data_IF_487086508126
#
_entry.id   IF_487086508126
#
_cell.length_a   1.000
_cell.length_b   1.000
_cell.length_c   1.000
_cell.angle_alpha   90.00
_cell.angle_beta   90.00
_cell.angle_gamma   90.00
#
_symmetry.space_group_name_H-M   'P 1'
#
loop_
_entity.id
_entity.type
_entity.pdbx_description
1 polymer ?
#
# COMPACT_ATOMS: atom_id res chain seq x y z
N UNK A 1 42.64 -36.59 59.06
CA UNK A 1 41.97 -35.55 60.38
C UNK A 1 41.18 -34.69 59.82
N UNK A 2 39.44 -35.02 60.15
CA UNK A 2 38.32 -34.03 59.91
C UNK A 2 38.80 -32.42 60.12
N UNK A 3 37.79 -32.25 59.04
CA UNK A 3 36.48 -31.58 58.74
C UNK A 3 36.87 -30.25 58.06
N UNK A 4 35.91 -29.67 57.20
CA UNK A 4 34.39 -28.97 57.86
C UNK A 4 33.89 -28.70 55.88
N UNK A 5 32.53 -29.11 55.50
CA UNK A 5 31.87 -28.30 54.74
C UNK A 5 31.83 -25.94 54.97
N UNK A 6 31.92 -25.72 53.79
CA UNK A 6 30.79 -25.26 53.31
C UNK A 6 30.50 -24.82 52.06
N UNK A 7 29.60 -25.50 51.56
CA UNK A 7 28.81 -24.24 50.31
C UNK A 7 28.22 -23.06 50.85
N UNK A 8 28.83 -22.14 49.70
CA UNK A 8 28.07 -20.69 49.41
C UNK A 8 28.33 -20.37 47.65
N UNK A 9 27.47 -20.42 47.01
CA UNK A 9 27.59 -19.86 45.42
C UNK A 9 27.10 -18.53 45.93
N UNK A 10 27.79 -17.22 45.85
CA UNK A 10 27.39 -16.07 45.48
C UNK A 10 26.21 -15.97 44.09
N UNK A 11 25.46 -15.70 44.27
CA UNK A 11 24.24 -15.44 43.45
C UNK A 11 25.25 -14.10 43.11
N UNK A 12 24.86 -14.21 41.36
CA UNK A 12 25.46 -12.88 40.66
C UNK A 12 24.08 -13.03 39.36
N UNK A 13 22.98 -12.31 39.79
CA UNK A 13 21.75 -12.36 38.70
C UNK A 13 22.23 -11.23 38.08
N UNK A 14 23.39 -10.71 37.51
CA UNK A 14 23.54 -9.43 36.77
C UNK A 14 23.72 -10.11 35.10
N UNK A 15 23.35 -11.41 34.54
CA UNK A 15 23.01 -11.36 33.37
C UNK A 15 21.92 -10.90 32.59
N UNK A 16 21.00 -10.82 33.09
CA UNK A 16 19.68 -10.35 32.35
C UNK A 16 18.94 -8.80 32.39
N UNK A 17 20.22 -8.33 32.80
CA UNK A 17 19.54 -6.91 32.94
C UNK A 17 19.75 -5.47 32.27
N UNK A 18 20.16 -6.37 30.79
CA UNK A 18 21.18 -5.09 29.56
C UNK A 18 20.35 -5.78 28.49
N UNK A 19 19.45 -5.08 27.90
CA UNK A 19 19.04 -4.43 27.07
C UNK A 19 17.50 -5.47 26.58
N UNK A 20 16.56 -5.70 27.43
CA UNK A 20 15.28 -5.55 26.87
C UNK A 20 14.58 -4.07 26.91
N UNK A 21 15.00 -3.51 26.03
CA UNK A 21 14.25 -2.08 25.37
C UNK A 21 13.18 -2.60 24.78
N UNK A 22 12.42 -3.00 25.33
CA UNK A 22 10.70 -3.26 25.03
C UNK A 22 10.89 -1.89 24.86
N UNK A 23 10.83 -1.11 23.70
CA UNK A 23 9.82 -0.20 22.93
C UNK A 23 8.50 0.00 23.34
N UNK A 24 8.36 1.12 24.42
CA UNK A 24 6.60 0.66 24.97
C UNK A 24 5.66 1.41 23.49
N UNK A 25 5.05 0.93 23.33
CA UNK A 25 4.15 0.13 22.08
C UNK A 25 3.63 2.00 22.22
N UNK A 26 3.87 2.71 21.39
CA UNK A 26 3.09 4.28 21.37
C UNK A 26 1.73 3.68 21.35
N UNK A 27 1.06 4.46 22.23
CA UNK A 27 -0.41 4.79 22.30
C UNK A 27 -1.15 5.60 20.87
N UNK A 28 -1.31 4.61 20.00
CA UNK A 28 -2.07 5.31 18.87
C UNK A 28 -3.05 4.20 18.46
N UNK A 29 -4.57 4.82 17.26
CA UNK A 29 -4.90 3.91 16.90
C UNK A 29 -4.59 2.69 15.99
N UNK A 30 -5.15 1.51 15.98
CA UNK A 30 -4.47 0.07 15.73
C UNK A 30 -4.41 0.72 14.21
N UNK A 31 -3.43 -0.05 13.42
CA UNK A 31 -3.45 0.06 12.19
C UNK A 31 -4.66 -0.29 11.59
N UNK A 32 -5.48 0.37 10.54
CA UNK A 32 -6.76 0.05 9.45
C UNK A 32 -6.16 -0.96 8.33
N UNK A 33 -6.58 -2.05 8.80
CA UNK A 33 -6.25 -3.09 7.71
C UNK A 33 -7.49 -3.51 6.90
N UNK A 34 -7.59 -3.75 5.67
CA UNK A 34 -8.87 -3.63 4.73
C UNK A 34 -8.72 -4.66 3.84
N UNK A 35 -9.14 -5.85 3.93
CA UNK A 35 -9.43 -6.78 3.22
C UNK A 35 -9.94 -6.77 1.42
N UNK A 36 -9.29 -6.64 0.31
CA UNK A 36 -10.15 -6.22 -0.75
C UNK A 36 -10.55 -7.53 -1.63
N UNK A 37 -11.42 -7.70 -1.24
CA UNK A 37 -12.37 -9.27 -2.52
C UNK A 37 -12.19 -8.60 -4.02
N UNK A 38 -12.48 -7.59 -4.09
CA UNK A 38 -12.19 -7.27 -5.91
C UNK A 38 -11.17 -7.04 -6.46
N UNK A 39 -9.78 -7.17 -5.67
CA UNK A 39 -8.68 -7.14 -6.21
C UNK A 39 -8.37 -7.48 -7.01
N UNK A 40 -8.91 -8.82 -7.81
CA UNK A 40 -8.44 -9.51 -8.87
C UNK A 40 -9.13 -9.23 -10.02
N UNK A 41 -10.47 -8.41 -9.89
CA UNK A 41 -11.36 -8.04 -10.86
C UNK A 41 -11.38 -6.60 -11.06
N UNK A 42 -10.48 -5.64 -10.10
CA UNK A 42 -10.06 -4.07 -10.27
C UNK A 42 -8.53 -4.79 -11.23
N UNK A 43 -8.14 -5.79 -11.44
CA UNK A 43 -6.73 -6.21 -12.08
C UNK A 43 -6.77 -5.91 -13.17
N UNK A 44 -7.88 -6.98 -13.69
CA UNK A 44 -8.72 -7.18 -14.96
C UNK A 44 -8.92 -5.92 -15.71
N UNK A 45 -9.68 -4.97 -14.74
CA UNK A 45 -10.51 -3.84 -15.24
C UNK A 45 -9.17 -2.92 -15.87
N UNK A 46 -8.45 -2.90 -14.72
CA UNK A 46 -7.04 -1.77 -14.99
C UNK A 46 -6.28 -2.88 -16.21
N UNK A 47 -6.01 -4.03 -16.62
CA UNK A 47 -5.61 -4.23 -17.73
C UNK A 47 -6.08 -3.82 -19.07
N UNK A 48 -8.02 -4.17 -18.92
CA UNK A 48 -8.77 -3.45 -19.93
C UNK A 48 -8.50 -1.95 -20.12
N UNK A 49 -7.83 -1.10 -19.08
CA UNK A 49 -7.95 0.42 -19.30
C UNK A 49 -9.41 0.94 -18.87
N UNK A 50 -10.27 0.37 -18.29
CA UNK A 50 -11.39 1.08 -17.76
C UNK A 50 -11.80 2.08 -17.02
N UNK A 51 -12.28 3.41 -17.40
CA UNK A 51 -11.99 4.60 -17.13
C UNK A 51 -12.92 4.97 -15.61
N UNK A 52 -13.87 3.68 -15.13
CA UNK A 52 -14.45 3.81 -14.42
C UNK A 52 -13.38 3.66 -12.49
N UNK A 53 -12.29 3.12 -13.17
CA UNK A 53 -11.35 2.67 -12.19
C UNK A 53 -10.40 4.04 -11.73
N UNK A 54 -10.05 4.80 -12.76
CA UNK A 54 -9.66 6.22 -12.66
C UNK A 54 -10.64 7.23 -11.98
N UNK A 55 -11.81 7.13 -12.03
CA UNK A 55 -12.93 7.60 -11.95
C UNK A 55 -13.01 7.91 -10.40
N UNK A 56 -12.86 6.15 -9.84
CA UNK A 56 -13.07 6.05 -8.65
C UNK A 56 -11.70 6.38 -7.67
N UNK A 57 -10.34 6.15 -8.39
CA UNK A 57 -9.01 6.91 -7.93
C UNK A 57 -9.14 8.63 -7.22
N UNK A 58 -9.42 9.11 -8.89
CA UNK A 58 -9.51 10.57 -8.67
C UNK A 58 -10.57 10.89 -7.62
N UNK A 59 -11.64 10.51 -6.89
CA UNK A 59 -12.45 10.34 -6.39
C UNK A 59 -12.13 10.24 -4.79
N UNK A 60 -11.26 9.03 -4.81
CA UNK A 60 -10.65 8.53 -3.40
C UNK A 60 -9.80 9.80 -3.07
N UNK A 61 -9.10 10.77 -3.89
CA UNK A 61 -8.10 11.28 -3.75
C UNK A 61 -8.42 12.49 -3.29
N UNK A 62 -9.21 12.93 -4.11
CA UNK A 62 -10.08 14.10 -3.74
C UNK A 62 -10.94 14.39 -2.40
N UNK A 63 -11.37 12.83 -2.05
CA UNK A 63 -12.31 12.69 -1.13
C UNK A 63 -11.43 12.90 0.55
N UNK A 64 -10.51 11.67 0.28
CA UNK A 64 -10.10 11.00 1.71
C UNK A 64 -8.51 11.85 1.64
N UNK A 65 -7.52 12.81 0.69
CA UNK A 65 -6.30 12.88 0.45
C UNK A 65 -5.89 13.77 1.03
N UNK A 66 -6.79 14.76 -0.33
CA UNK A 66 -6.63 16.14 -0.21
C UNK A 66 -5.76 16.45 -0.69
N UNK A 67 -5.25 17.83 -1.06
CA UNK A 67 -4.45 18.48 -1.38
C UNK A 67 -3.64 19.61 -0.25
N UNK A 68 -2.24 19.93 -0.48
CA UNK A 68 -1.38 21.17 -0.06
C UNK A 68 -0.73 21.58 -1.11
N UNK A 69 -1.11 23.36 -0.90
CA UNK A 69 -0.95 23.99 -1.59
C UNK A 69 -1.32 23.62 -3.17
N UNK A 70 -2.67 22.93 -3.21
CA UNK A 70 -2.93 22.99 -4.73
C UNK A 70 -2.21 21.51 -5.62
N UNK A 71 -1.39 21.20 -4.69
CA UNK A 71 -1.31 20.04 -4.94
C UNK A 71 -1.14 18.84 -4.30
N UNK A 72 -1.63 17.23 -4.90
CA UNK A 72 -2.26 16.33 -4.23
C UNK A 72 -1.03 15.57 -3.40
N UNK A 73 -1.77 15.10 -2.23
CA UNK A 73 -0.53 14.95 -1.21
C UNK A 73 0.36 12.97 -1.94
N UNK A 74 -0.98 12.34 -2.52
CA UNK A 74 0.04 11.52 -3.46
C UNK A 74 -0.60 11.41 -4.88
N UNK A 75 0.35 11.00 -5.25
CA UNK A 75 -0.12 10.04 -6.85
C UNK A 75 -1.02 9.74 -7.08
N UNK A 76 -1.60 9.81 -8.62
CA UNK A 76 -2.96 9.18 -8.67
C UNK A 76 -2.26 7.42 -9.12
N UNK A 77 -1.17 7.76 -9.81
CA UNK A 77 -0.51 6.25 -9.69
C UNK A 77 -0.37 4.89 -8.99
N UNK A 78 0.15 5.98 -7.67
CA UNK A 78 -0.01 4.68 -6.20
C UNK A 78 -1.30 4.12 -6.30
N UNK A 79 -2.22 5.44 -6.14
CA UNK A 79 -3.66 4.91 -5.42
C UNK A 79 -4.25 4.06 -6.50
N UNK A 80 -4.19 3.78 -7.61
CA UNK A 80 -4.38 2.89 -8.34
C UNK A 80 -3.36 1.67 -8.32
N UNK A 81 -2.77 1.53 -8.06
CA UNK A 81 -1.82 0.66 -7.81
C UNK A 81 -2.50 -0.16 -6.10
N UNK A 82 -2.29 0.76 -5.18
CA UNK A 82 -3.07 0.23 -3.84
C UNK A 82 -4.41 -0.42 -3.85
N UNK A 83 -5.24 0.38 -4.94
CA UNK A 83 -6.78 -0.43 -4.95
C UNK A 83 -6.44 -1.80 -5.22
N UNK A 84 -5.52 -2.41 -6.14
CA UNK A 84 -4.97 -3.51 -6.65
C UNK A 84 -4.28 -4.78 -5.76
N UNK A 85 -4.17 -4.32 -4.62
CA UNK A 85 -3.33 -5.03 -3.69
C UNK A 85 -4.53 -5.82 -3.06
N UNK A 86 -4.49 -6.83 -2.62
CA UNK A 86 -5.64 -7.83 -1.75
C UNK A 86 -5.70 -7.51 -0.04
N UNK A 87 -4.43 -7.04 0.21
CA UNK A 87 -5.34 -6.27 1.76
C UNK A 87 -4.28 -4.82 1.77
N UNK A 88 -5.48 -3.92 2.12
CA UNK A 88 -4.66 -2.59 2.64
C UNK A 88 -4.80 -2.24 3.76
N UNK A 89 -3.08 -2.16 3.59
CA UNK A 89 -2.68 -1.19 4.99
C UNK A 89 -1.72 -0.21 4.76
N UNK A 90 -0.99 0.20 6.23
CA UNK A 90 0.18 1.27 5.70
C UNK A 90 1.35 0.22 6.03
N UNK A 91 0.86 -1.13 6.97
CA UNK A 91 2.06 -1.77 6.73
C UNK A 91 2.43 -2.54 5.51
N UNK A 92 1.39 -2.78 4.57
CA UNK A 92 1.61 -3.28 3.43
C UNK A 92 2.34 -2.55 2.20
N UNK A 93 1.55 -1.23 2.13
CA UNK A 93 2.08 -0.10 1.45
C UNK A 93 3.43 0.28 1.48
N UNK A 94 3.48 0.70 2.97
CA UNK A 94 5.50 1.40 2.95
C UNK A 94 5.99 0.54 2.60
N UNK A 95 6.57 -0.99 2.76
CA UNK A 95 8.03 -1.38 1.45
C UNK A 95 7.22 -1.37 -0.24
N UNK A 96 6.02 -1.77 -0.17
CA UNK A 96 6.38 -1.15 -2.08
C UNK A 96 6.06 -0.06 -2.67
N UNK A 97 6.26 0.74 -1.90
CA UNK A 97 6.11 2.39 -2.68
C UNK A 97 7.06 3.22 -2.57
N UNK A 98 7.96 3.95 -3.32
CA UNK A 98 8.72 4.72 -3.32
C UNK A 98 8.73 5.82 -3.75
N UNK A 99 9.23 7.26 -3.21
CA UNK A 99 8.93 8.41 -2.83
C UNK A 99 9.96 8.91 -4.47
N UNK A 100 9.45 10.09 -5.06
CA UNK A 100 10.39 10.53 -6.30
C UNK A 100 11.86 10.42 -6.18
N UNK A 101 12.44 10.46 -5.33
CA UNK A 101 14.00 10.54 -4.60
C UNK A 101 14.66 8.80 -5.10
N UNK A 102 13.45 7.64 -4.94
CA UNK A 102 13.62 6.65 -4.70
C UNK A 102 14.20 5.71 -3.40
N UNK A 103 13.56 7.04 -2.21
CA UNK A 103 13.40 6.52 -1.05
C UNK A 103 11.94 5.78 -0.64
N UNK A 104 11.87 5.22 0.65
CA UNK A 104 10.68 4.66 1.03
C UNK A 104 9.93 5.72 1.05
N UNK A 105 8.65 5.58 0.89
CA UNK A 105 7.37 6.98 1.23
C UNK A 105 7.11 7.00 2.68
N UNK A 106 6.53 8.14 2.67
CA UNK A 106 6.40 9.07 4.46
C UNK A 106 5.59 7.29 5.26
N UNK A 107 5.33 7.03 6.12
CA UNK A 107 4.34 6.45 7.20
C UNK A 107 2.64 7.33 6.55
N UNK A 108 2.99 9.17 6.34
CA UNK A 108 2.04 9.88 6.52
C UNK A 108 1.01 9.34 5.34
N UNK A 109 2.41 9.22 4.05
CA UNK A 109 1.90 9.23 2.44
C UNK A 109 1.22 7.72 2.58
N UNK A 110 1.65 6.82 3.52
CA UNK A 110 0.71 5.20 3.03
C UNK A 110 -0.58 5.60 3.70
N UNK A 111 -0.52 6.10 5.19
CA UNK A 111 -2.00 6.71 5.77
C UNK A 111 -3.08 7.12 4.25
N UNK A 112 -2.44 8.73 3.93
CA UNK A 112 -3.43 8.71 2.92
C UNK A 112 -3.32 7.80 1.65
N UNK A 113 -2.31 7.36 1.47
CA UNK A 113 -3.06 5.69 -0.02
C UNK A 113 -4.11 4.89 0.69
N UNK A 114 -3.76 4.82 2.05
CA UNK A 114 -5.04 3.35 2.50
C UNK A 114 -6.30 4.34 2.69
N UNK A 115 -6.36 5.46 3.13
CA UNK A 115 -7.54 6.11 3.00
C UNK A 115 -8.21 6.27 1.85
N UNK A 116 -7.71 7.05 0.97
CA UNK A 116 -8.00 6.95 -0.35
C UNK A 116 -8.47 5.88 -1.34
N UNK A 117 -7.44 4.87 -1.17
CA UNK A 117 -8.32 3.51 -1.17
C UNK A 117 -9.25 2.66 -1.13
N UNK A 118 -9.57 2.76 -0.13
CA UNK A 118 -10.67 2.69 0.64
C UNK A 118 -12.08 3.13 0.14
N UNK A 119 -11.99 4.75 -0.06
CA UNK A 119 -12.56 5.69 -0.69
C UNK A 119 -13.06 5.37 -2.19
N UNK A 120 -12.11 4.82 -3.06
CA UNK A 120 -12.24 3.90 -4.09
C UNK A 120 -12.77 3.03 -4.66
N UNK A 121 -12.35 1.72 -3.45
CA UNK A 121 -12.99 0.51 -3.25
C UNK A 121 -14.53 0.69 -3.46
N UNK A 122 -14.98 1.60 -2.21
CA UNK A 122 -16.66 2.22 -2.45
C UNK A 122 -17.34 2.43 -3.90
N UNK A 123 -16.69 3.18 -4.16
CA UNK A 123 -17.27 3.36 -5.63
C UNK A 123 -16.94 2.50 -6.14
N UNK A 124 -16.12 1.91 -7.01
CA UNK A 124 -16.17 0.50 -7.68
C UNK A 124 -17.05 -0.15 -7.22
N UNK A 125 -16.98 -0.61 -6.08
CA UNK A 125 -17.48 -2.00 -5.47
C UNK A 125 -19.27 -1.39 -5.76
N UNK A 126 -20.06 0.00 -5.84
CA UNK A 126 -21.27 0.60 -5.97
C UNK A 126 -21.01 0.80 -7.64
N UNK A 127 -20.07 0.37 -8.35
CA UNK A 127 -20.39 0.47 -9.69
C UNK A 127 -20.43 -0.91 -10.16
N UNK A 128 -19.95 -1.58 -9.85
CA UNK A 128 -20.06 -3.15 -9.79
C UNK A 128 -21.32 -3.72 -9.72
N UNK A 129 -22.23 -2.99 -8.50
CA UNK A 129 -23.34 -2.99 -8.22
C UNK A 129 -24.50 -3.03 -9.09
N UNK A 130 -24.08 -1.45 -10.07
CA UNK A 130 -24.82 -1.51 -10.98
C UNK A 130 -24.83 -1.84 -12.55
N UNK A 131 -23.14 -2.82 -12.68
CA UNK A 131 -23.23 -3.49 -13.56
C UNK A 131 -22.78 -4.77 -13.47
N UNK A 132 -23.81 -5.59 -13.23
CA UNK A 132 -23.28 -6.91 -12.73
C UNK A 132 -22.85 -7.49 -13.62
N UNK A 133 -23.43 -7.35 -15.11
CA UNK A 133 -22.94 -8.14 -16.59
C UNK A 133 -21.27 -8.07 -16.79
N UNK A 134 -20.66 -6.63 -15.98
CA UNK A 134 -19.17 -6.45 -16.20
C UNK A 134 -18.56 -7.04 -15.52
N UNK A 135 -19.53 -7.27 -14.18
CA UNK A 135 -18.45 -8.07 -12.97
C UNK A 135 -18.13 -9.42 -12.97
N UNK A 136 -19.07 -10.10 -13.60
CA UNK A 136 -19.20 -11.38 -13.94
C UNK A 136 -18.31 -11.63 -15.58
N UNK A 137 -18.43 -10.37 -16.58
CA UNK A 137 -17.24 -10.75 -17.50
C UNK A 137 -15.77 -10.95 -17.10
N UNK A 138 -15.80 -9.95 -15.90
CA UNK A 138 -14.04 -9.48 -15.54
C UNK A 138 -13.72 -10.43 -14.74
N UNK A 139 -15.00 -11.73 -13.70
CA UNK A 139 -14.58 -12.99 -13.47
C UNK A 139 -13.96 -14.05 -14.47
N UNK A 140 -14.73 -14.08 -15.33
CA UNK A 140 -14.26 -14.86 -16.20
C UNK A 140 -12.97 -14.53 -17.00
N UNK A 141 -13.09 -13.47 -17.03
CA UNK A 141 -11.14 -12.99 -17.34
C UNK A 141 -10.53 -13.77 -16.67
N UNK A 142 -10.52 -13.89 -15.38
CA UNK A 142 -9.46 -13.90 -13.95
C UNK A 142 -9.41 -15.02 -14.04
N UNK A 143 -10.77 -16.35 -14.28
CA UNK A 143 -10.62 -17.58 -14.46
C UNK A 143 -10.11 -17.84 -14.98
N UNK A 144 -10.10 -17.37 -16.13
CA UNK A 144 -8.91 -17.87 -17.76
C UNK A 144 -7.34 -17.64 -17.13
N UNK A 145 -7.42 -16.35 -16.77
CA UNK A 145 -6.26 -16.31 -17.12
C UNK A 145 -5.26 -16.68 -15.30
N UNK A 146 -5.94 -18.02 -14.51
CA UNK A 146 -5.69 -18.13 -13.61
C UNK A 146 -5.63 -19.79 -14.59
N UNK A 147 -6.19 -19.93 -15.22
CA UNK A 147 -5.67 -21.17 -16.02
C UNK A 147 -4.62 -21.27 -16.71
N UNK A 148 -4.39 -19.92 -17.62
CA UNK A 148 -3.61 -20.21 -18.98
C UNK A 148 -2.25 -19.89 -17.99
N UNK A 149 -2.22 -19.65 -16.97
CA UNK A 149 -0.69 -19.14 -16.25
C UNK A 149 -0.61 -20.02 -14.70
N UNK A 150 -1.40 -20.72 -14.95
CA UNK A 150 -0.27 -21.52 -13.24
C UNK A 150 0.35 -21.05 -12.60
N UNK A 151 -0.70 -20.57 -11.63
CA UNK A 151 -0.17 -20.29 -10.22
C UNK A 151 1.07 -19.25 -10.73
N UNK A 152 0.33 -17.99 -10.93
CA UNK A 152 1.51 -16.30 -11.27
C UNK A 152 1.65 -16.47 -9.80
N UNK A 153 3.04 -16.62 -9.38
CA UNK A 153 3.37 -15.81 -8.22
C UNK A 153 2.77 -14.16 -8.10
N UNK A 154 1.94 -14.43 -6.84
CA UNK A 154 0.88 -13.03 -6.47
C UNK A 154 1.71 -11.85 -6.97
N UNK A 155 3.29 -11.68 -6.59
CA UNK A 155 4.15 -10.75 -7.49
C UNK A 155 4.57 -9.97 -8.65
N UNK A 156 3.77 -11.02 -9.50
CA UNK A 156 4.02 -10.65 -11.11
C UNK A 156 2.90 -9.36 -11.67
N UNK A 157 2.30 -9.06 -10.64
CA UNK A 157 1.05 -7.96 -11.03
C UNK A 157 1.94 -6.76 -10.11
N UNK A 158 2.85 -6.90 -9.30
CA UNK A 158 3.72 -6.00 -8.78
C UNK A 158 4.84 -5.69 -10.05
N UNK A 159 5.03 -6.26 -11.18
CA UNK A 159 5.69 -5.85 -12.19
C UNK A 159 5.04 -5.40 -13.42
N UNK A 160 3.99 -5.96 -13.50
CA UNK A 160 2.79 -5.50 -14.85
C UNK A 160 2.59 -4.11 -14.73
N UNK A 161 3.03 -3.17 -13.38
CA UNK A 161 2.84 -1.73 -13.18
C UNK A 161 3.66 -0.79 -13.43
N UNK A 162 5.08 -1.94 -13.77
CA UNK A 162 6.13 -1.52 -13.87
C UNK A 162 7.04 -1.33 -15.66
N UNK A 163 6.85 -0.26 -16.19
CA UNK A 163 7.91 0.32 -17.08
C UNK A 163 7.58 0.47 -18.40
N UNK A 164 6.23 -0.46 -19.19
CA UNK A 164 5.97 0.54 -20.85
C UNK A 164 4.59 1.12 -20.60
N UNK A 165 3.71 -0.09 -20.52
CA UNK A 165 2.18 0.19 -21.08
C UNK A 165 1.37 1.32 -20.26
N UNK A 166 1.62 0.99 -18.97
CA UNK A 166 1.13 2.18 -18.47
C UNK A 166 1.52 3.96 -18.28
N UNK A 167 3.29 3.80 -18.46
CA UNK A 167 3.64 5.29 -18.75
C UNK A 167 3.09 5.49 -20.19
N UNK A 168 3.03 4.39 -20.97
CA UNK A 168 2.68 5.03 -22.71
C UNK A 168 1.17 5.71 -22.06
N UNK A 169 0.44 5.37 -21.52
CA UNK A 169 -0.93 5.35 -21.14
C UNK A 169 -1.46 6.95 -19.90
N UNK A 170 -0.29 7.62 -19.69
CA UNK A 170 -0.19 8.59 -18.55
C UNK A 170 0.58 9.19 -19.22
N UNK A 171 1.55 9.15 -19.77
CA UNK A 171 2.53 10.21 -20.39
C UNK A 171 2.07 12.09 -20.60
N UNK A 172 1.09 12.24 -20.82
CA UNK A 172 0.45 13.33 -20.76
C UNK A 172 0.11 14.28 -19.93
N UNK A 173 -0.21 13.82 -18.76
CA UNK A 173 -0.18 14.41 -17.21
C UNK A 173 0.88 14.06 -16.02
N UNK A 174 1.98 13.46 -16.53
CA UNK A 174 2.21 13.10 -15.06
C UNK A 174 4.00 13.63 -14.45
N UNK A 175 4.37 14.37 -15.37
CA UNK A 175 5.86 14.89 -15.02
C UNK A 175 5.84 16.26 -15.18
N UNK A 176 5.48 17.25 -15.87
CA UNK A 176 5.62 18.62 -15.36
C UNK A 176 4.93 19.31 -14.34
N UNK A 177 4.75 18.44 -13.44
CA UNK A 177 4.15 19.01 -11.89
C UNK A 177 5.06 18.79 -10.81
N UNK A 178 5.80 17.97 -10.99
CA UNK A 178 5.99 16.98 -9.55
C UNK A 178 8.25 17.38 -9.34
N UNK A 179 8.63 18.74 -10.00
CA UNK A 179 9.65 19.05 -9.01
C UNK A 179 9.07 19.98 -7.96
N UNK A 180 9.94 18.88 -6.51
CA UNK A 180 9.79 19.32 -5.42
C UNK A 180 10.27 20.26 -5.10
N UNK A 181 10.03 21.47 -4.54
CA UNK A 181 10.25 22.74 -4.25
C UNK A 181 11.21 22.41 -2.70
N UNK A 182 12.44 22.87 -3.12
CA UNK A 182 13.57 22.83 -2.07
C UNK A 182 13.20 23.27 -0.61
N UNK A 183 13.06 22.45 0.23
CA UNK A 183 12.72 23.13 1.76
C UNK A 183 13.81 23.61 2.51
N UNK A 184 13.50 25.29 2.13
CA UNK A 184 14.85 26.04 2.47
C UNK A 184 14.52 26.56 3.76
N UNK A 185 16.16 26.22 4.29
CA UNK A 185 16.70 26.48 5.42
C UNK A 185 16.50 27.77 5.90
N UNK A 186 15.39 27.57 7.05
CA UNK A 186 15.25 28.88 7.87
C UNK A 186 16.53 29.24 8.36
N UNK A 187 17.70 29.95 8.31
CA UNK A 187 18.03 30.75 9.50
C UNK A 187 18.01 31.61 10.23
#
# INVERSE_FOLDING_TARGET
MKTLVSQLTPDTSDTLALLATQAKAKRGPKPKVTCNSLAPLIRMAVADNMSFVDDAVMAGLYIAVGDSNGKLNVRPRHLREVICLDIISTAEILPRFLSSNAEPISERTAQYLAAGARVALGGIERYFHQHPLLKTRLQAQWDTQQRDHGECDHRDWDFALDSSFVSSLLTDWDDSYWEEGEEGDAA
#
